data_IF_528746025388
#
_entry.id   IF_528746025388
#
_cell.length_a   1.000
_cell.length_b   1.000
_cell.length_c   1.000
_cell.angle_alpha   90.00
_cell.angle_beta   90.00
_cell.angle_gamma   90.00
#
_symmetry.space_group_name_H-M   'P 1'
#
loop_
_entity.id
_entity.type
_entity.pdbx_description
1 polymer ?
#
# COMPACT_ATOMS: atom_id res chain seq x y z
N UNK A 1 17.94 1.52 -7.05
CA UNK A 1 18.26 2.55 -8.02
C UNK A 1 18.92 1.80 -9.40
N UNK A 2 18.47 1.79 -10.46
CA UNK A 2 19.28 1.10 -12.18
C UNK A 2 20.59 1.34 -12.27
N UNK A 3 21.32 0.35 -12.98
CA UNK A 3 22.67 0.39 -12.54
C UNK A 3 22.88 2.17 -14.20
N UNK A 4 23.69 2.78 -13.62
CA UNK A 4 24.24 3.38 -14.77
C UNK A 4 24.57 3.22 -15.71
N UNK A 5 25.15 2.12 -15.88
CA UNK A 5 26.12 1.13 -17.06
C UNK A 5 24.49 1.01 -18.36
N UNK A 6 23.28 0.75 -17.67
CA UNK A 6 21.77 0.63 -19.19
C UNK A 6 22.04 2.01 -19.60
N UNK A 7 22.68 3.47 -18.90
CA UNK A 7 22.29 4.38 -19.29
C UNK A 7 23.35 4.64 -20.97
N UNK A 8 24.79 4.46 -20.56
CA UNK A 8 25.91 4.43 -21.06
C UNK A 8 25.66 3.36 -22.59
N UNK A 9 25.01 2.31 -22.18
CA UNK A 9 25.26 1.32 -23.35
C UNK A 9 23.81 1.54 -24.04
N UNK A 10 23.18 2.72 -23.98
CA UNK A 10 21.45 2.77 -24.77
C UNK A 10 20.68 2.15 -24.80
N UNK A 11 20.47 1.16 -23.70
CA UNK A 11 19.63 -0.23 -23.19
C UNK A 11 18.28 1.22 -23.57
N UNK A 12 17.23 0.20 -24.40
CA UNK A 12 15.87 0.93 -23.96
C UNK A 12 15.12 0.45 -22.62
N UNK A 13 15.49 1.76 -21.98
CA UNK A 13 15.14 0.94 -20.48
C UNK A 13 13.72 2.20 -20.06
N UNK A 14 12.57 2.54 -19.26
CA UNK A 14 11.80 3.08 -18.61
C UNK A 14 11.77 2.55 -17.42
N UNK A 15 11.73 4.06 -16.27
CA UNK A 15 11.77 4.05 -14.91
C UNK A 15 10.01 4.05 -14.96
N UNK A 16 9.51 3.69 -14.08
CA UNK A 16 8.23 3.34 -13.21
C UNK A 16 8.26 3.46 -12.01
N UNK A 17 7.55 4.33 -10.94
CA UNK A 17 7.53 4.49 -9.58
C UNK A 17 6.48 4.58 -9.05
N UNK A 18 5.65 3.71 -8.58
CA UNK A 18 4.45 3.62 -7.49
C UNK A 18 4.25 3.83 -6.40
N UNK A 19 3.34 4.63 -6.38
CA UNK A 19 2.85 4.62 -4.73
C UNK A 19 2.71 3.02 -4.18
N UNK A 20 2.48 2.66 -3.08
CA UNK A 20 1.75 1.62 -1.84
C UNK A 20 0.81 0.79 -3.18
N UNK A 21 1.16 -0.75 -3.76
CA UNK A 21 0.27 -1.11 -4.69
C UNK A 21 -0.19 -1.89 -3.42
N UNK A 22 -1.12 -2.19 -3.78
CA UNK A 22 -2.45 -3.23 -3.02
C UNK A 22 -3.19 -4.35 -3.99
N UNK A 23 -3.55 -5.39 -3.49
CA UNK A 23 -4.37 -5.82 -4.13
C UNK A 23 -4.45 -7.65 -4.09
N UNK A 24 -5.31 -8.29 -4.96
CA UNK A 24 -5.31 -9.75 -4.88
C UNK A 24 -3.90 -10.45 -4.87
N UNK A 25 -3.68 -11.67 -4.03
CA UNK A 25 -2.30 -12.43 -4.44
C UNK A 25 -1.30 -11.65 -3.55
N UNK A 26 -1.47 -10.21 -2.79
CA UNK A 26 -0.38 -10.14 -2.18
C UNK A 26 -0.07 -10.60 -0.82
N UNK A 27 1.27 -11.01 -0.34
CA UNK A 27 1.52 -11.70 0.96
C UNK A 27 0.83 -10.66 2.00
N UNK A 28 0.51 -11.44 3.21
CA UNK A 28 -0.05 -10.58 4.38
C UNK A 28 1.08 -10.03 4.94
N UNK A 29 2.16 -9.72 4.52
CA UNK A 29 3.31 -8.90 5.54
C UNK A 29 2.99 -6.92 5.45
N UNK A 30 2.37 -7.05 4.18
CA UNK A 30 1.82 -6.05 4.18
C UNK A 30 0.31 -4.76 4.85
N UNK A 31 0.00 -3.87 5.45
CA UNK A 31 -0.39 -3.48 5.96
C UNK A 31 -2.01 -4.12 5.52
N UNK A 32 -2.55 -3.54 4.31
CA UNK A 32 -3.81 -4.27 3.67
C UNK A 32 -4.32 -5.58 4.21
N UNK A 33 -3.65 -6.42 3.74
CA UNK A 33 -3.72 -7.84 3.46
C UNK A 33 -3.49 -8.82 4.90
N UNK A 34 -2.53 -7.69 5.93
CA UNK A 34 -2.17 -8.36 7.31
C UNK A 34 -3.31 -7.96 8.16
N UNK A 35 -4.23 -6.90 7.80
CA UNK A 35 -5.37 -6.73 8.37
C UNK A 35 -6.66 -7.35 7.98
N UNK A 36 -6.91 -7.09 6.55
CA UNK A 36 -7.98 -8.33 6.32
C UNK A 36 -7.58 -9.67 7.14
N UNK A 37 -6.28 -10.28 7.03
CA UNK A 37 -6.19 -11.57 7.55
C UNK A 37 -6.05 -11.75 9.18
N UNK A 38 -6.44 -10.42 9.62
CA UNK A 38 -6.52 -10.86 11.50
C UNK A 38 -7.93 -10.76 11.61
N UNK A 39 -8.68 -9.73 10.89
CA UNK A 39 -10.13 -9.41 11.06
C UNK A 39 -10.25 -10.92 10.88
N UNK A 40 -10.13 -11.69 9.53
CA UNK A 40 -11.18 -12.74 9.34
C UNK A 40 -10.49 -13.66 9.97
N UNK A 41 -9.56 -13.59 11.07
CA UNK A 41 -9.25 -14.83 11.54
C UNK A 41 -9.66 -13.93 13.45
N UNK A 42 -10.63 -13.24 13.70
CA UNK A 42 -11.06 -12.71 14.84
C UNK A 42 -9.39 -12.01 15.82
N UNK A 43 -8.74 -11.46 15.08
CA UNK A 43 -7.77 -11.20 15.47
C UNK A 43 -7.66 -9.53 15.46
N UNK A 44 -7.30 -8.42 16.38
CA UNK A 44 -7.06 -7.19 16.18
C UNK A 44 -6.17 -6.52 15.34
N UNK A 45 -6.18 -5.33 14.67
CA UNK A 45 -5.72 -4.96 14.03
C UNK A 45 -4.09 -4.24 14.47
N UNK A 46 -3.27 -4.35 14.87
CA UNK A 46 -2.07 -4.15 15.93
C UNK A 46 -1.63 -3.03 15.09
N UNK A 47 -1.18 -1.64 15.20
CA UNK A 47 -0.98 -0.51 14.78
C UNK A 47 0.61 -0.42 15.23
N UNK A 48 1.53 -0.06 14.70
CA UNK A 48 2.70 0.00 14.83
C UNK A 48 2.68 2.44 15.17
N UNK A 49 3.34 2.55 16.35
CA UNK A 49 3.81 3.82 16.58
C UNK A 49 2.51 4.40 17.11
N UNK A 50 2.13 5.83 16.47
CA UNK A 50 0.94 6.83 16.54
C UNK A 50 -0.35 6.23 15.56
N UNK A 51 0.41 5.54 14.38
CA UNK A 51 -0.74 5.48 13.66
C UNK A 51 -0.90 6.45 12.71
N UNK A 52 -0.68 8.00 12.77
CA UNK A 52 -0.91 9.14 11.98
C UNK A 52 -0.21 8.85 10.52
N UNK A 53 0.67 8.00 10.82
CA UNK A 53 1.33 8.05 9.38
C UNK A 53 0.55 7.99 7.83
N UNK A 54 0.31 8.86 6.62
CA UNK A 54 -0.34 8.60 5.95
C UNK A 54 0.92 8.09 4.55
N UNK A 55 -0.47 7.22 3.72
CA UNK A 55 0.24 6.67 2.68
C UNK A 55 -0.69 6.72 1.76
N UNK A 56 -0.38 7.14 0.18
CA UNK A 56 -0.78 6.45 -0.58
C UNK A 56 -1.36 5.09 -1.13
N UNK A 57 -2.21 4.65 -1.57
CA UNK A 57 -2.43 3.45 -2.35
C UNK A 57 -2.72 3.12 -3.39
N UNK A 58 -2.50 2.31 -4.39
CA UNK A 58 -3.00 2.29 -5.83
C UNK A 58 -3.50 0.55 -5.97
N UNK A 59 -4.33 0.59 -6.82
CA UNK A 59 -4.60 -0.65 -6.82
C UNK A 59 -4.47 -1.59 -7.77
N UNK A 60 -3.70 -2.52 -8.09
CA UNK A 60 -2.92 -3.57 -8.59
C UNK A 60 -3.83 -3.64 -10.44
N UNK A 61 -4.88 -3.57 -10.25
CA UNK A 61 -5.12 -3.52 -11.63
C UNK A 61 -4.81 -1.85 -11.96
N UNK A 62 -5.09 -1.13 -11.63
CA UNK A 62 -4.49 0.34 -11.88
C UNK A 62 -3.30 0.10 -12.50
N UNK A 63 -2.53 -0.44 -11.90
CA UNK A 63 -0.63 -0.52 -12.54
C UNK A 63 -0.55 -1.53 -13.52
N UNK A 64 -1.26 -2.30 -13.60
CA UNK A 64 -1.32 -2.66 -14.82
C UNK A 64 -1.85 -2.31 -16.35
N UNK A 65 -3.07 -1.43 -15.60
CA UNK A 65 -2.97 -0.37 -16.65
C UNK A 65 -2.28 0.71 -17.00
N UNK A 66 -1.34 0.75 -16.26
CA UNK A 66 -0.81 2.26 -16.38
C UNK A 66 0.99 1.87 -17.02
N UNK A 67 1.18 0.70 -16.84
CA UNK A 67 1.83 -0.23 -17.75
C UNK A 67 1.97 -0.50 -18.86
N UNK A 68 0.27 -1.34 -19.27
CA UNK A 68 0.44 -1.27 -20.56
C UNK A 68 0.27 -0.09 -21.26
N UNK A 69 0.13 1.33 -20.83
CA UNK A 69 -0.25 2.20 -21.38
C UNK A 69 1.37 2.86 -21.68
N UNK A 70 2.28 3.03 -20.27
CA UNK A 70 3.79 3.31 -20.72
C UNK A 70 4.69 2.12 -21.82
N UNK A 71 3.83 0.75 -21.61
CA UNK A 71 4.71 0.05 -22.49
C UNK A 71 4.28 0.51 -24.45
N UNK A 72 3.16 1.20 -24.62
CA UNK A 72 2.91 1.81 -25.87
C UNK A 72 3.54 2.58 -26.22
N UNK A 73 2.98 3.67 -25.47
CA UNK A 73 3.35 5.33 -25.44
C UNK A 73 4.49 5.96 -24.76
N UNK A 74 5.15 5.04 -24.12
CA UNK A 74 5.95 5.53 -22.78
C UNK A 74 7.64 5.54 -24.01
N UNK A 75 7.90 6.93 -23.48
CA UNK A 75 9.44 7.31 -24.07
C UNK A 75 10.19 6.63 -23.39
N UNK A 76 11.61 5.71 -24.01
CA UNK A 76 12.65 5.10 -23.87
C UNK A 76 13.59 6.16 -22.57
N UNK A 77 13.74 6.28 -21.75
CA UNK A 77 14.95 7.05 -21.23
C UNK A 77 13.81 8.06 -19.51
N UNK A 78 12.66 7.30 -20.07
CA UNK A 78 11.82 8.73 -19.12
C UNK A 78 11.71 8.57 -18.03
N UNK A 79 10.94 8.29 -17.02
CA UNK A 79 10.54 8.15 -15.42
C UNK A 79 9.06 8.41 -15.40
N UNK A 80 8.22 8.01 -15.11
CA UNK A 80 6.79 7.79 -15.08
C UNK A 80 6.57 7.53 -13.65
N UNK A 81 5.95 8.71 -12.65
CA UNK A 81 5.68 8.05 -11.11
C UNK A 81 3.86 8.26 -11.45
N UNK A 82 3.60 7.23 -11.35
CA UNK A 82 2.04 6.49 -10.61
C UNK A 82 1.59 6.36 -9.69
N UNK A 83 0.19 7.10 -9.15
CA UNK A 83 0.56 7.10 -7.40
C UNK A 83 -1.35 7.78 -7.72
N UNK A 84 -1.97 8.24 -6.96
CA UNK A 84 -3.05 9.07 -5.74
C UNK A 84 -2.88 9.96 -5.24
N UNK A 85 -3.33 11.12 -5.65
CA UNK A 85 -3.42 12.42 -4.85
C UNK A 85 -3.98 12.13 -3.33
N UNK A 86 -5.07 11.02 -3.59
CA UNK A 86 -5.41 10.39 -2.00
C UNK A 86 -4.45 9.81 -1.19
N UNK A 87 -4.26 10.32 0.26
CA UNK A 87 -3.47 9.90 1.33
C UNK A 87 -4.78 9.11 2.19
N UNK A 88 -4.16 8.14 3.40
CA UNK A 88 -5.05 7.69 4.19
C UNK A 88 -4.13 7.15 5.37
N UNK A 89 -4.34 7.33 6.68
CA UNK A 89 -3.58 6.80 7.58
C UNK A 89 -3.98 5.45 7.69
N UNK A 90 -2.88 5.09 8.61
CA UNK A 90 -2.72 3.61 8.85
C UNK A 90 -4.15 3.24 9.68
N UNK A 91 -4.48 4.52 10.62
CA UNK A 91 -5.28 4.17 11.73
C UNK A 91 -6.75 4.55 10.89
N UNK A 92 -7.00 5.06 9.74
CA UNK A 92 -7.94 5.32 9.05
C UNK A 92 -8.24 3.96 8.25
N UNK A 93 -7.09 3.83 8.14
CA UNK A 93 -6.98 2.26 6.86
C UNK A 93 -7.85 1.45 7.48
N UNK A 94 -7.39 1.14 8.84
CA UNK A 94 -7.85 -0.26 10.04
C UNK A 94 -9.42 0.11 10.23
N UNK A 95 -10.18 1.21 10.78
CA UNK A 95 -11.05 1.63 10.78
C UNK A 95 -12.37 1.32 9.61
N UNK A 96 -11.39 1.35 8.35
CA UNK A 96 -12.55 1.31 7.31
C UNK A 96 -13.03 -0.17 6.79
N UNK A 97 -11.38 -0.76 7.42
CA UNK A 97 -11.36 -2.39 7.27
C UNK A 97 -12.49 -2.82 8.37
N UNK A 98 -12.19 -2.64 9.44
CA UNK A 98 -12.79 -3.20 10.66
C UNK A 98 -14.38 -2.86 10.07
N UNK A 99 -14.74 -1.96 10.11
CA UNK A 99 -16.00 -1.36 9.27
C UNK A 99 -17.00 -2.63 8.10
N UNK A 100 -16.11 -2.40 7.41
CA UNK A 100 -16.37 -3.38 6.28
C UNK A 100 -16.29 -5.06 6.49
N UNK A 101 -15.61 -5.51 7.40
CA UNK A 101 -15.47 -7.09 7.67
C UNK A 101 -16.29 -7.58 8.57
N UNK A 102 -16.19 -6.46 9.81
CA UNK A 102 -17.10 -7.29 11.10
C UNK A 102 -18.29 -6.31 11.25
N UNK A 103 -18.50 -5.98 9.78
CA UNK A 103 -20.13 -4.62 10.06
C UNK A 103 -20.54 -4.11 11.34
N UNK A 104 -19.02 -3.36 11.96
CA UNK A 104 -19.69 -2.45 13.07
C UNK A 104 -20.20 -1.12 11.91
N UNK A 105 -20.88 -0.53 12.90
CA UNK A 105 -21.64 0.95 12.50
C UNK A 105 -20.95 2.31 13.52
N UNK A 106 -20.45 1.53 14.50
CA UNK A 106 -20.06 2.97 15.44
C UNK A 106 -18.50 3.47 15.62
N UNK A 107 -18.33 4.18 15.57
CA UNK A 107 -16.24 4.29 16.15
C UNK A 107 -16.11 3.47 17.78
N UNK A 108 -16.78 3.51 18.17
CA UNK A 108 -16.47 2.61 19.73
C UNK A 108 -16.18 1.27 19.64
N UNK A 109 -17.40 0.88 18.43
CA UNK A 109 -16.96 -1.00 18.30
C UNK A 109 -15.48 -0.50 17.12
N UNK A 110 -15.27 0.11 16.59
CA UNK A 110 -13.89 -0.33 15.61
C UNK A 110 -12.65 -0.13 16.92
N UNK A 111 -12.98 0.68 18.07
CA UNK A 111 -11.67 0.48 18.66
C UNK A 111 -11.51 -0.32 19.47
N UNK A 112 -12.36 -1.15 19.55
CA UNK A 112 -12.34 -2.91 20.06
C UNK A 112 -11.60 -3.23 19.45
N UNK A 113 -11.91 -3.51 18.02
CA UNK A 113 -10.90 -4.00 16.83
C UNK A 113 -9.24 -3.79 17.07
N UNK A 114 -9.23 -2.65 17.52
CA UNK A 114 -7.35 -1.62 17.74
C UNK A 114 -6.60 -2.26 18.75
N UNK A 115 -5.22 -2.32 18.31
CA UNK A 115 -4.12 -2.37 19.35
C UNK A 115 -2.79 -1.16 19.00
N UNK A 116 -2.57 -0.87 19.65
CA UNK A 116 -1.34 0.27 19.69
C UNK A 116 -0.25 -0.59 20.38
N UNK A 117 1.22 -1.13 19.44
CA UNK A 117 2.28 -1.44 19.43
C UNK A 117 3.39 -0.42 19.65
N UNK A 118 3.35 -0.16 20.71
CA UNK A 118 5.03 0.84 20.58
C UNK A 118 6.24 -0.16 19.62
N UNK A 119 6.60 0.51 19.20
CA UNK A 119 8.05 0.04 18.49
C UNK A 119 8.97 0.09 19.71
N UNK A 120 8.98 -0.65 20.11
CA UNK A 120 10.47 -1.23 20.96
C UNK A 120 12.00 -0.89 19.80
N UNK A 121 12.60 -0.66 20.41
CA UNK A 121 13.75 0.36 19.23
C UNK A 121 14.51 -1.34 18.51
N UNK A 122 14.22 -1.72 17.28
CA UNK A 122 14.59 -2.51 17.05
C UNK A 122 16.33 -2.76 17.28
N UNK A 123 16.85 -3.31 18.03
CA UNK A 123 18.06 -4.07 18.35
C UNK A 123 19.05 -3.81 17.13
#
# INVERSE_FOLDING_TARGET
MINPNFISLQFPVIITRFSNVYGPHQYPEKVIPKFISLLQQNRKCCIHGSGIQTRSFLYASDVVDALLIILKLGKVGDIYNIGTNFEISVTQLAKELIQMIQNTSSDTETEHWMCYVNDSPMV
#
